data_IF_605028105397
#
_entry.id   IF_605028105397
#
_cell.length_a   1.000
_cell.length_b   1.000
_cell.length_c   1.000
_cell.angle_alpha   90.00
_cell.angle_beta   90.00
_cell.angle_gamma   90.00
#
_symmetry.space_group_name_H-M   'P 1'
#
loop_
_entity.id
_entity.type
_entity.pdbx_description
1 polymer ?
#
# COMPACT_ATOMS: atom_id res chain seq x y z
N UNK A 1 41.59 -29.94 11.48
CA UNK A 1 40.18 -28.59 11.36
C UNK A 1 39.97 -28.65 12.07
N UNK A 2 39.59 -27.01 12.87
CA UNK A 2 38.73 -26.68 13.76
C UNK A 2 37.30 -26.20 13.01
N UNK A 3 36.51 -26.65 13.87
CA UNK A 3 34.96 -25.99 13.12
C UNK A 3 35.11 -25.10 13.50
N UNK A 4 35.00 -23.84 12.64
CA UNK A 4 35.10 -22.54 12.93
C UNK A 4 33.62 -22.29 13.77
N UNK A 5 32.97 -21.56 14.94
CA UNK A 5 32.00 -21.54 15.51
C UNK A 5 30.90 -20.46 14.52
N UNK A 6 30.18 -21.34 14.59
CA UNK A 6 29.10 -21.36 13.05
C UNK A 6 27.86 -19.69 13.05
N UNK A 7 28.48 -19.37 14.35
CA UNK A 7 28.31 -17.70 14.86
C UNK A 7 29.15 -16.85 15.30
N UNK A 8 29.88 -15.79 14.78
CA UNK A 8 30.59 -15.26 15.35
C UNK A 8 29.71 -13.49 16.29
N UNK A 9 31.11 -12.97 17.04
CA UNK A 9 30.45 -11.98 17.68
C UNK A 9 30.05 -10.77 16.84
N UNK A 10 30.99 -10.80 15.84
CA UNK A 10 30.05 -9.61 14.33
C UNK A 10 28.73 -10.34 13.72
N UNK A 11 28.53 -11.54 13.71
CA UNK A 11 27.37 -11.93 13.63
C UNK A 11 25.98 -11.66 14.01
N UNK A 12 26.63 -12.03 15.41
CA UNK A 12 25.55 -11.37 16.33
C UNK A 12 25.08 -10.04 16.10
N UNK A 13 26.04 -9.37 16.13
CA UNK A 13 25.85 -7.65 15.92
C UNK A 13 24.75 -7.20 14.98
N UNK A 14 25.42 -8.17 13.80
CA UNK A 14 24.81 -7.33 13.00
C UNK A 14 23.25 -8.10 12.73
N UNK A 15 23.06 -9.05 13.06
CA UNK A 15 21.77 -9.59 13.15
C UNK A 15 20.75 -9.04 14.08
N UNK A 16 21.39 -8.56 14.99
CA UNK A 16 20.50 -7.77 16.13
C UNK A 16 20.20 -6.45 15.46
N UNK A 17 21.27 -5.69 14.88
CA UNK A 17 20.72 -4.39 14.01
C UNK A 17 19.70 -4.41 12.93
N UNK A 18 20.07 -5.43 12.00
CA UNK A 18 19.07 -5.20 10.53
C UNK A 18 17.63 -5.98 11.04
N UNK A 19 17.79 -7.06 12.11
CA UNK A 19 16.88 -7.71 12.27
C UNK A 19 15.57 -6.51 13.74
N UNK A 20 16.36 -6.07 14.39
CA UNK A 20 15.83 -4.69 15.25
C UNK A 20 15.08 -3.80 14.24
N UNK A 21 16.16 -3.39 13.66
CA UNK A 21 15.54 -2.04 12.33
C UNK A 21 14.30 -2.70 11.64
N UNK A 22 14.33 -3.79 11.16
CA UNK A 22 13.26 -4.71 10.44
C UNK A 22 12.21 -4.65 11.22
N UNK A 23 12.09 -5.07 11.97
CA UNK A 23 10.81 -5.15 12.89
C UNK A 23 10.80 -4.06 13.70
N UNK A 24 11.14 -2.98 13.89
CA UNK A 24 10.64 -1.59 14.03
C UNK A 24 10.15 -1.02 12.32
N UNK A 25 10.96 -1.25 11.56
CA UNK A 25 10.20 -0.16 10.74
C UNK A 25 8.95 -0.87 10.36
N UNK A 26 8.94 -2.69 10.28
CA UNK A 26 7.86 -3.62 9.47
C UNK A 26 6.69 -2.55 10.88
N UNK A 27 6.94 -2.85 11.75
CA UNK A 27 5.77 -2.24 12.94
C UNK A 27 5.03 -1.11 12.77
N UNK A 28 6.17 0.09 12.33
CA UNK A 28 5.50 1.33 11.71
C UNK A 28 5.29 1.10 10.93
N UNK A 29 5.47 0.69 9.47
CA UNK A 29 4.59 0.44 8.61
C UNK A 29 3.61 -0.18 8.84
N UNK A 30 3.47 -1.32 9.20
CA UNK A 30 1.91 -1.73 8.75
C UNK A 30 0.75 -0.75 10.40
N UNK A 31 1.25 -0.53 11.29
CA UNK A 31 0.88 0.77 11.91
C UNK A 31 0.32 1.88 11.67
N UNK A 32 1.09 2.65 10.57
CA UNK A 32 0.51 3.30 10.01
C UNK A 32 -0.59 3.71 9.25
N UNK A 33 -0.42 2.27 7.74
CA UNK A 33 -1.46 1.63 7.05
C UNK A 33 -2.33 1.43 8.12
N UNK A 34 -2.49 0.43 8.98
CA UNK A 34 -3.95 0.07 9.63
C UNK A 34 -4.43 2.08 9.91
N UNK A 35 -4.14 2.83 10.51
CA UNK A 35 -4.31 3.92 10.94
C UNK A 35 -5.04 4.59 9.98
N UNK A 36 -4.64 4.12 8.97
CA UNK A 36 -4.86 5.55 7.63
C UNK A 36 -6.35 4.83 7.38
N UNK A 37 -6.94 3.08 7.65
CA UNK A 37 -8.00 2.64 7.72
C UNK A 37 -8.81 2.90 8.43
N UNK A 38 -8.61 3.16 9.94
CA UNK A 38 -9.62 3.68 11.24
C UNK A 38 -10.94 4.26 10.91
N UNK A 39 -10.73 5.71 10.56
CA UNK A 39 -11.85 6.29 9.97
C UNK A 39 -12.78 5.97 9.56
N UNK A 40 -12.56 5.14 8.31
CA UNK A 40 -13.33 4.39 7.76
C UNK A 40 -14.30 4.00 8.25
N UNK A 41 -13.14 2.83 9.34
CA UNK A 41 -14.29 1.20 9.78
C UNK A 41 -14.86 2.38 10.58
N UNK A 42 -14.34 3.12 11.67
CA UNK A 42 -15.04 3.78 12.71
C UNK A 42 -16.99 4.79 12.27
N UNK A 43 -16.71 4.85 11.02
CA UNK A 43 -17.85 5.35 10.59
C UNK A 43 -19.20 4.32 10.17
N UNK A 44 -18.51 3.07 9.71
CA UNK A 44 -19.14 1.95 9.39
C UNK A 44 -19.62 1.44 10.35
N UNK A 45 -19.24 1.77 11.52
CA UNK A 45 -19.63 0.86 13.07
C UNK A 45 -20.70 1.99 13.26
N UNK A 46 -20.36 3.38 13.38
CA UNK A 46 -21.16 4.34 14.02
C UNK A 46 -22.36 4.51 13.14
N UNK A 47 -22.75 3.50 11.77
CA UNK A 47 -23.65 3.65 11.47
C UNK A 47 -24.69 2.15 11.73
N UNK A 48 -23.62 1.06 11.56
CA UNK A 48 -24.09 -0.29 12.32
C UNK A 48 -24.59 -0.77 13.69
N UNK A 49 -24.16 0.34 14.51
CA UNK A 49 -25.12 0.65 15.55
C UNK A 49 -24.19 -0.61 17.24
N UNK A 50 -23.79 -1.21 16.71
CA UNK A 50 -22.84 -2.32 18.11
C UNK A 50 -21.93 -3.54 17.54
N UNK A 51 -21.09 -3.41 16.99
CA UNK A 51 -20.74 -4.66 16.44
C UNK A 51 -19.15 -4.19 16.09
N UNK A 52 -18.36 -3.49 17.21
CA UNK A 52 -16.88 -2.92 17.00
C UNK A 52 -16.25 -4.56 16.91
N UNK A 53 -16.36 -5.71 17.11
CA UNK A 53 -15.42 -7.03 16.09
C UNK A 53 -15.65 -6.65 14.80
N UNK A 54 -16.47 -6.22 14.22
CA UNK A 54 -16.52 -6.44 12.70
C UNK A 54 -15.48 -5.12 12.45
N UNK A 55 -15.29 -4.37 13.09
CA UNK A 55 -14.00 -3.67 12.39
C UNK A 55 -12.25 -4.26 12.89
N UNK A 56 -12.28 -5.03 14.13
CA UNK A 56 -10.98 -5.71 14.45
C UNK A 56 -11.20 -6.88 12.67
N UNK A 57 -12.35 -7.72 12.75
CA UNK A 57 -12.39 -8.31 11.89
C UNK A 57 -11.83 -8.11 10.45
N UNK A 58 -12.53 -6.60 9.80
CA UNK A 58 -11.92 -6.00 9.20
C UNK A 58 -10.44 -5.26 8.98
N UNK A 59 -10.06 -5.05 9.57
CA UNK A 59 -8.35 -4.60 10.49
C UNK A 59 -7.71 -6.12 10.06
N UNK A 60 -7.96 -7.23 10.71
CA UNK A 60 -7.16 -8.22 10.31
C UNK A 60 -7.08 -9.22 8.61
N UNK A 61 -8.58 -9.11 7.97
CA UNK A 61 -8.44 -9.11 6.40
C UNK A 61 -7.96 -8.71 6.02
N UNK A 62 -7.37 -6.87 6.08
CA UNK A 62 -6.95 -6.25 5.69
C UNK A 62 -5.49 -6.16 5.79
N UNK A 63 -4.88 -6.74 6.94
CA UNK A 63 -3.37 -7.48 6.94
C UNK A 63 -2.58 -7.55 6.18
N UNK A 64 -2.77 -8.78 5.55
CA UNK A 64 -2.20 -9.36 4.58
C UNK A 64 -1.82 -8.30 3.35
N UNK A 65 -2.82 -8.07 3.18
CA UNK A 65 -2.46 -6.67 1.84
C UNK A 65 -1.28 -5.79 2.28
N UNK A 66 -1.53 -5.11 3.68
CA UNK A 66 -0.54 -3.96 3.95
C UNK A 66 0.68 -4.59 4.66
N UNK A 67 0.52 -5.80 5.46
CA UNK A 67 1.73 -6.76 5.79
C UNK A 67 2.59 -7.15 4.26
N UNK A 68 2.19 -7.74 2.60
CA UNK A 68 3.42 -7.51 1.39
C UNK A 68 3.90 -6.15 1.67
N UNK A 69 3.34 -4.82 1.69
CA UNK A 69 3.88 -3.89 1.66
C UNK A 69 4.96 -3.54 2.75
N UNK A 70 4.85 -3.84 3.72
CA UNK A 70 5.21 -3.61 4.89
C UNK A 70 6.46 -4.35 5.47
N UNK A 71 6.56 -5.99 4.83
CA UNK A 71 7.71 -7.06 4.45
C UNK A 71 8.85 -6.29 3.39
N UNK A 72 8.37 -5.66 2.49
CA UNK A 72 9.06 -5.26 1.40
C UNK A 72 9.92 -3.83 1.96
N UNK A 73 9.20 -3.08 2.38
CA UNK A 73 9.85 -1.65 2.41
C UNK A 73 10.78 -1.71 4.04
N UNK A 74 9.85 -2.64 5.35
CA UNK A 74 10.95 -3.05 6.03
C UNK A 74 12.30 -3.95 5.99
N UNK A 75 12.16 -4.69 5.20
CA UNK A 75 13.62 -4.99 4.08
C UNK A 75 14.67 -4.28 3.49
N UNK A 76 14.24 -3.06 2.65
CA UNK A 76 14.95 -2.12 2.42
C UNK A 76 15.61 -1.11 3.58
N UNK A 77 14.40 -0.73 3.97
CA UNK A 77 15.17 0.27 5.56
C UNK A 77 15.95 -0.62 6.69
N UNK A 78 15.67 -1.72 6.92
CA UNK A 78 16.59 -2.67 7.92
C UNK A 78 17.85 -2.37 7.36
N UNK A 79 17.54 -3.02 5.98
CA UNK A 79 19.24 -2.93 5.22
C UNK A 79 20.11 -1.85 5.13
N UNK A 80 19.23 -0.58 4.56
CA UNK A 80 19.76 0.53 4.05
C UNK A 80 20.33 1.43 5.00
N UNK A 81 19.06 1.23 6.36
CA UNK A 81 19.66 2.22 7.39
C UNK A 81 20.87 1.52 8.37
N UNK A 82 20.67 0.42 8.59
CA UNK A 82 21.72 -0.07 8.61
C UNK A 82 23.03 -0.48 8.13
N UNK A 83 23.17 -0.31 6.72
CA UNK A 83 24.62 -0.13 6.09
C UNK A 83 24.67 1.41 6.16
N UNK A 84 23.65 2.20 5.99
CA UNK A 84 24.41 4.03 6.72
C UNK A 84 24.82 4.34 8.20
N UNK A 85 24.27 3.32 9.18
CA UNK A 85 24.55 3.43 10.52
C UNK A 85 26.28 3.15 10.36
N UNK A 86 26.28 2.12 10.01
CA UNK A 86 27.97 1.31 10.02
C UNK A 86 28.89 2.27 9.22
N UNK A 87 28.20 2.83 7.94
CA UNK A 87 29.12 4.11 7.36
C UNK A 87 29.09 5.30 8.04
N UNK A 88 28.35 5.57 8.33
CA UNK A 88 28.61 7.04 9.23
C UNK A 88 29.38 6.95 10.65
N UNK A 89 29.46 6.06 11.07
CA UNK A 89 30.40 5.14 12.11
C UNK A 89 31.74 5.16 12.08
N UNK A 90 32.12 4.65 10.83
CA UNK A 90 33.08 4.31 10.01
C UNK A 90 33.19 2.74 10.55
N UNK A 91 32.46 2.24 10.64
CA UNK A 91 32.30 0.46 10.97
C UNK A 91 32.61 -0.03 10.06
N UNK A 92 31.79 0.07 8.99
CA UNK A 92 31.85 -0.55 7.38
C UNK A 92 33.21 -0.67 7.18
N UNK A 93 34.39 0.37 6.96
CA UNK A 93 35.51 1.16 6.44
C UNK A 93 36.22 -0.27 7.51
N UNK A 94 36.19 0.22 8.92
CA UNK A 94 37.12 -1.13 9.59
C UNK A 94 36.63 -2.25 9.23
N UNK A 95 35.86 -2.76 8.83
CA UNK A 95 35.17 -4.53 8.71
C UNK A 95 35.69 -4.85 7.04
N UNK A 96 36.02 -3.68 6.49
CA UNK A 96 36.61 -4.01 5.32
C UNK A 96 38.10 -4.24 5.43
N UNK A 97 38.88 -3.01 6.12
CA UNK A 97 39.69 -2.55 6.18
C UNK A 97 40.73 -4.20 7.21
N UNK A 98 39.84 -4.88 7.60
CA UNK A 98 40.36 -6.23 8.37
C UNK A 98 40.03 -7.65 7.56
N UNK A 99 40.02 -7.21 6.02
CA UNK A 99 39.94 -8.32 5.65
C UNK A 99 38.99 -9.06 5.58
N UNK A 100 37.80 -8.36 5.93
CA UNK A 100 36.28 -9.25 5.80
C UNK A 100 36.07 -9.31 4.29
N UNK A 101 35.45 -10.60 3.96
CA UNK A 101 35.42 -10.08 2.37
C UNK A 101 33.45 -9.73 2.52
N UNK A 102 33.25 -8.88 1.63
CA UNK A 102 31.40 -8.32 0.96
C UNK A 102 30.38 -9.69 1.81
N UNK A 103 30.71 -11.10 0.84
CA UNK A 103 29.83 -12.48 1.44
C UNK A 103 30.29 -12.33 2.96
N UNK A 104 30.52 -11.95 3.48
CA UNK A 104 30.69 -12.98 4.91
C UNK A 104 29.65 -11.65 5.75
N UNK A 105 29.43 -10.47 5.74
CA UNK A 105 28.75 -9.07 6.56
C UNK A 105 27.14 -8.94 5.74
N UNK A 106 27.46 -9.41 4.77
CA UNK A 106 26.07 -9.93 3.55
C UNK A 106 25.25 -10.75 4.29
N UNK A 107 26.09 -11.86 4.57
CA UNK A 107 24.84 -13.11 4.82
C UNK A 107 23.75 -12.84 5.47
N UNK A 108 23.70 -12.16 6.39
CA UNK A 108 22.59 -11.83 7.52
C UNK A 108 21.43 -10.91 6.81
N UNK A 109 21.85 -9.70 6.18
CA UNK A 109 20.87 -8.96 5.54
C UNK A 109 20.27 -10.21 4.07
N UNK A 110 21.32 -11.13 3.39
CA UNK A 110 20.84 -11.91 2.36
C UNK A 110 19.52 -13.09 3.31
N UNK A 111 20.23 -13.70 4.58
CA UNK A 111 19.09 -14.88 5.29
C UNK A 111 18.32 -13.93 5.48
N UNK A 112 17.62 -12.73 5.80
CA UNK A 112 16.73 -11.97 6.17
C UNK A 112 15.72 -11.63 4.86
N UNK A 113 16.50 -11.35 3.90
CA UNK A 113 15.79 -11.38 2.40
C UNK A 113 14.69 -12.83 2.63
N UNK A 114 16.11 -13.88 2.53
CA UNK A 114 15.19 -14.74 1.84
C UNK A 114 14.41 -15.19 2.62
N UNK A 115 14.09 -15.05 4.33
CA UNK A 115 13.24 -15.29 4.87
C UNK A 115 12.23 -14.05 4.86
N UNK A 116 12.30 -13.12 4.41
CA UNK A 116 11.01 -12.36 4.08
C UNK A 116 10.50 -12.70 2.66
N UNK A 117 11.71 -13.18 1.98
CA UNK A 117 10.76 -13.90 0.46
C UNK A 117 9.84 -15.00 0.15
N UNK A 118 10.50 -15.75 1.48
CA UNK A 118 9.68 -17.00 2.12
C UNK A 118 8.05 -16.35 2.31
N UNK A 119 7.76 -15.44 3.46
CA UNK A 119 7.06 -15.18 3.95
C UNK A 119 6.09 -14.26 2.87
N UNK A 120 6.59 -13.14 2.08
CA UNK A 120 6.15 -12.88 0.47
C UNK A 120 5.32 -13.27 -0.18
N UNK A 121 6.09 -14.96 -0.56
CA UNK A 121 5.28 -16.05 -1.09
C UNK A 121 3.89 -16.85 -0.01
N UNK A 122 4.24 -16.88 0.72
CA UNK A 122 3.70 -17.38 1.69
C UNK A 122 1.96 -15.94 1.49
N UNK A 123 2.39 -14.78 2.06
CA UNK A 123 1.62 -13.97 1.80
C UNK A 123 0.82 -14.08 0.84
N UNK A 124 1.45 -13.91 -0.60
CA UNK A 124 0.60 -13.97 -1.76
C UNK A 124 -0.28 -14.73 -2.40
N UNK A 125 0.36 -16.19 -2.15
CA UNK A 125 -0.46 -17.32 -2.29
C UNK A 125 -1.53 -17.47 -1.01
N UNK A 126 -1.51 -17.44 0.25
CA UNK A 126 -2.48 -17.88 0.96
C UNK A 126 -2.96 -16.77 1.65
N UNK A 127 -2.28 -16.15 2.85
CA UNK A 127 -3.13 -15.03 3.57
C UNK A 127 -3.56 -13.77 2.81
N UNK A 128 -3.49 -13.11 1.42
CA UNK A 128 -4.10 -12.14 0.95
C UNK A 128 -5.27 -12.80 0.63
N UNK A 129 -5.40 -14.24 -0.65
CA UNK A 129 -6.56 -14.65 -0.39
C UNK A 129 -7.67 -14.91 0.16
N UNK A 130 -7.05 -15.12 1.45
CA UNK A 130 -8.22 -15.55 2.81
C UNK A 130 -8.60 -14.07 3.08
N UNK A 131 -7.61 -12.99 3.43
CA UNK A 131 -8.02 -11.79 3.70
C UNK A 131 -9.03 -11.43 2.88
N UNK A 132 -8.72 -11.58 1.60
CA UNK A 132 -9.93 -11.27 0.30
C UNK A 132 -11.76 -11.44 0.60
N UNK A 133 -11.38 -12.89 1.02
CA UNK A 133 -12.44 -14.12 1.21
C UNK A 133 -13.27 -13.60 2.42
N UNK A 134 -12.71 -13.29 3.66
CA UNK A 134 -13.28 -12.89 4.22
C UNK A 134 -14.14 -11.58 4.49
N UNK A 135 -12.72 -10.37 3.65
CA UNK A 135 -13.94 -9.44 3.35
C UNK A 135 -15.13 -9.02 2.44
N UNK A 136 -14.90 -10.38 1.69
CA UNK A 136 -15.99 -10.27 0.21
C UNK A 136 -17.33 -11.29 0.92
N UNK A 137 -17.01 -12.30 2.11
CA UNK A 137 -18.04 -12.44 3.09
C UNK A 137 -18.52 -11.40 3.93
N UNK A 138 -17.88 -10.60 4.57
CA UNK A 138 -18.13 -9.86 5.66
C UNK A 138 -19.19 -8.64 4.99
N UNK A 139 -19.03 -8.03 3.96
CA UNK A 139 -19.39 -7.04 2.52
C UNK A 139 -20.87 -8.06 1.98
N UNK A 140 -20.67 -9.02 1.78
CA UNK A 140 -22.06 -9.65 1.54
C UNK A 140 -22.79 -10.04 2.95
N UNK A 141 -22.45 -10.12 3.92
CA UNK A 141 -23.16 -10.23 5.42
C UNK A 141 -23.75 -8.51 5.25
N UNK A 142 -23.19 -8.08 5.16
CA UNK A 142 -23.43 -6.63 5.35
C UNK A 142 -25.19 -6.11 4.33
N UNK A 143 -24.28 -6.38 3.39
CA UNK A 143 -25.55 -6.48 1.73
C UNK A 143 -26.96 -7.38 2.50
N UNK A 144 -26.73 -8.58 3.13
CA UNK A 144 -27.79 -9.26 3.34
C UNK A 144 -28.72 -8.57 4.63
N UNK A 145 -28.19 -7.57 4.98
CA UNK A 145 -29.33 -6.41 6.27
C UNK A 145 -28.74 -7.72 7.56
N UNK A 146 -27.79 -8.46 7.66
CA UNK A 146 -27.67 -8.86 8.84
C UNK A 146 -27.05 -8.05 9.82
N UNK A 147 -26.80 -7.68 9.54
CA UNK A 147 -26.01 -6.39 10.63
C UNK A 147 -26.63 -5.13 10.65
N UNK A 148 -28.16 -5.35 11.18
CA UNK A 148 -29.47 -4.53 11.37
C UNK A 148 -28.59 -3.33 11.88
N UNK A 149 -29.07 -1.66 10.78
CA UNK A 149 -28.82 -0.83 11.17
C UNK A 149 -29.64 -0.10 12.56
N UNK A 150 -29.14 0.28 13.10
CA UNK A 150 -28.93 1.11 14.15
C UNK A 150 -29.60 2.42 13.75
N UNK A 151 -30.60 2.84 12.51
CA UNK A 151 -31.52 3.68 12.14
C UNK A 151 -32.70 3.68 13.11
N UNK A 152 -33.08 4.48 14.07
CA UNK A 152 -33.91 4.52 14.80
C UNK A 152 -35.26 5.12 13.98
N UNK A 153 -36.62 4.01 13.59
CA UNK A 153 -37.27 4.45 12.96
C UNK A 153 -38.23 5.77 13.30
N UNK A 154 -38.61 6.20 12.27
CA UNK A 154 -39.13 7.78 12.55
C UNK A 154 -38.19 8.76 12.37
N UNK A 155 -36.40 8.50 12.31
CA UNK A 155 -35.86 9.51 11.97
C UNK A 155 -35.11 9.68 10.84
N UNK A 156 -35.04 10.81 10.41
CA UNK A 156 -34.40 11.36 9.20
C UNK A 156 -32.28 10.61 9.67
N UNK A 157 -32.11 10.17 8.93
CA UNK A 157 -30.85 9.88 8.76
C UNK A 157 -29.81 10.27 7.71
N UNK A 158 -29.04 11.05 7.65
CA UNK A 158 -27.94 11.49 6.44
C UNK A 158 -26.64 10.37 6.38
N UNK A 159 -26.57 9.92 5.45
CA UNK A 159 -25.83 8.69 4.82
C UNK A 159 -24.77 9.47 4.34
N UNK A 160 -24.66 10.47 4.24
CA UNK A 160 -23.35 11.28 3.66
C UNK A 160 -23.80 11.54 2.08
N UNK A 161 -22.80 12.32 1.40
CA UNK A 161 -22.94 12.29 -0.12
C UNK A 161 -24.65 13.22 -0.71
N UNK A 162 -25.07 13.70 0.28
CA UNK A 162 -26.45 14.04 0.27
C UNK A 162 -27.41 13.35 0.61
N UNK A 163 -27.13 12.42 0.98
CA UNK A 163 -28.19 11.22 1.08
C UNK A 163 -29.17 11.17 2.15
N UNK A 164 -29.88 11.49 2.34
CA UNK A 164 -30.90 11.49 3.77
C UNK A 164 -32.06 9.98 3.38
N UNK A 165 -32.12 9.61 4.47
CA UNK A 165 -33.10 8.44 4.53
C UNK A 165 -33.72 8.22 5.45
N UNK A 166 -35.41 8.37 5.89
CA UNK A 166 -36.03 7.62 6.69
C UNK A 166 -37.36 6.40 6.82
N UNK A 167 -37.25 5.36 7.51
CA UNK A 167 -38.73 4.76 6.91
C UNK A 167 -38.98 4.62 8.41
N UNK A 168 -40.41 3.88 8.82
CA UNK A 168 -40.87 4.07 9.69
C UNK A 168 -40.80 2.49 11.02
N UNK A 169 -40.54 1.54 10.14
CA UNK A 169 -40.47 0.07 10.48
C UNK A 169 -39.45 -0.81 10.23
N UNK A 170 -39.14 -1.62 10.93
CA UNK A 170 -38.29 -2.64 10.18
C UNK A 170 -38.74 -4.49 10.34
N UNK A 171 -38.43 -4.79 9.31
CA UNK A 171 -39.01 -6.44 9.80
C UNK A 171 -38.79 -6.76 10.44
N UNK A 172 -39.34 -8.19 11.00
CA UNK A 172 -38.89 -9.04 12.43
C UNK A 172 -37.35 -9.42 12.07
N UNK A 173 -37.02 -10.00 11.24
CA UNK A 173 -35.41 -10.00 10.45
C UNK A 173 -34.36 -9.11 10.35
N UNK A 174 -34.94 -7.72 10.74
CA UNK A 174 -33.98 -6.67 10.23
C UNK A 174 -33.45 -6.23 8.72
N UNK A 175 -33.60 -7.18 7.79
CA UNK A 175 -33.05 -6.87 6.62
C UNK A 175 -34.50 -5.65 5.73
N UNK A 176 -35.96 -6.12 6.10
CA UNK A 176 -36.58 -5.03 5.28
C UNK A 176 -37.21 -3.98 5.78
N UNK A 177 -36.74 -2.27 5.48
CA UNK A 177 -37.50 -1.01 5.55
C UNK A 177 -38.66 -0.93 5.46
N UNK A 178 -39.79 -0.49 6.23
CA UNK A 178 -41.11 -0.05 5.54
C UNK A 178 -41.37 1.33 5.35
N UNK A 179 -42.25 1.64 4.68
CA UNK A 179 -42.35 3.17 4.48
C UNK A 179 -41.04 4.12 4.36
N UNK A 180 -39.83 3.40 3.42
CA UNK A 180 -39.10 3.99 3.30
C UNK A 180 -39.25 5.53 2.51
N UNK A 181 -38.69 6.62 2.97
CA UNK A 181 -38.59 7.83 2.84
C UNK A 181 -36.55 8.02 2.25
N UNK A 182 -35.90 7.89 0.76
CA UNK A 182 -34.90 7.91 0.44
C UNK A 182 -34.82 9.79 -0.34
N UNK A 183 -34.12 10.43 0.02
CA UNK A 183 -33.75 11.68 -0.89
C UNK A 183 -32.43 11.96 -1.13
N UNK A 184 -32.27 11.96 -2.52
CA UNK A 184 -30.73 12.62 -2.82
C UNK A 184 -31.29 14.32 -3.01
N UNK A 185 -29.86 14.71 -3.80
CA UNK A 185 -29.87 16.05 -3.92
C UNK A 185 -30.92 16.31 -5.09
N UNK A 186 -31.24 16.05 -5.51
CA UNK A 186 -32.54 16.18 -7.18
C UNK A 186 -33.35 15.54 -6.87
N UNK A 187 -33.55 14.25 -6.21
CA UNK A 187 -34.82 13.39 -6.16
C UNK A 187 -35.35 13.17 -5.05
N UNK A 188 -36.64 12.92 -4.88
CA UNK A 188 -36.90 12.02 -3.78
C UNK A 188 -37.78 10.78 -3.62
N UNK A 189 -37.85 9.82 -3.02
CA UNK A 189 -38.33 8.58 -3.64
C UNK A 189 -39.36 8.47 -2.13
N UNK A 190 -40.19 7.65 -2.24
CA UNK A 190 -41.17 7.10 -1.04
C UNK A 190 -41.16 5.96 -1.74
N UNK A 191 -41.03 4.69 -0.77
CA UNK A 191 -41.39 3.04 -1.38
C UNK A 191 -42.05 2.28 0.01
N UNK A 192 -43.10 1.68 -0.19
CA UNK A 192 -43.96 0.99 1.01
C UNK A 192 -42.60 -0.15 1.59
N UNK A 193 -41.68 -0.68 0.99
CA UNK A 193 -40.60 -1.72 1.16
C UNK A 193 -39.05 -1.29 0.46
N UNK A 194 -38.20 -1.40 1.38
CA UNK A 194 -37.32 -0.84 0.79
C UNK A 194 -35.80 -1.68 1.34
N UNK A 195 -34.90 -2.37 0.84
CA UNK A 195 -33.49 -2.51 1.42
C UNK A 195 -32.38 -1.75 1.51
N UNK A 196 -31.71 -1.72 2.05
CA UNK A 196 -30.58 -0.76 2.19
C UNK A 196 -29.65 -1.32 2.85
N UNK A 197 -28.27 -1.63 1.62
CA UNK A 197 -27.12 -2.16 1.91
C UNK A 197 -25.55 -1.00 1.54
N UNK A 198 -24.72 -1.36 2.33
CA UNK A 198 -23.26 -0.54 2.04
C UNK A 198 -22.33 -1.34 1.38
N UNK A 199 -21.70 -1.17 0.36
CA UNK A 199 -20.39 -1.72 0.53
C UNK A 199 -19.05 -1.05 0.80
N UNK A 200 -18.09 -1.89 1.07
CA UNK A 200 -16.85 -1.41 1.98
C UNK A 200 -16.28 -0.43 0.98
N UNK A 201 -16.57 0.32 -0.46
CA UNK A 201 -16.33 0.89 -1.42
C UNK A 201 -16.76 2.60 -1.03
N UNK A 202 -17.64 2.84 0.55
CA UNK A 202 -18.64 3.58 0.92
C UNK A 202 -19.81 3.97 0.07
N UNK A 203 -20.09 2.78 -1.20
CA UNK A 203 -21.19 2.76 -2.18
C UNK A 203 -22.48 2.39 -1.03
N UNK A 204 -23.58 3.23 -1.73
CA UNK A 204 -24.86 2.80 -0.99
C UNK A 204 -25.67 2.15 -1.67
N UNK A 205 -26.02 0.87 -1.56
CA UNK A 205 -26.85 0.41 -2.45
C UNK A 205 -28.48 0.59 -1.94
N UNK A 206 -29.67 0.57 -2.84
CA UNK A 206 -31.08 0.95 -1.96
C UNK A 206 -31.70 0.56 -2.78
N UNK A 207 -32.34 -0.70 -2.86
CA UNK A 207 -33.32 -1.20 -2.95
C UNK A 207 -34.54 -1.07 -3.21
N UNK A 208 -35.91 -0.53 -3.30
CA UNK A 208 -36.75 0.01 -3.40
C UNK A 208 -38.25 -0.71 -4.23
N UNK A 209 -39.17 -1.40 -3.58
CA UNK A 209 -40.05 -2.01 -3.88
C UNK A 209 -41.77 -1.03 -3.44
N UNK A 210 -42.48 -0.71 -4.65
CA UNK A 210 -43.67 -0.38 -4.74
C UNK A 210 -43.87 0.68 -4.70
N UNK A 211 -42.93 2.20 -5.07
CA UNK A 211 -43.02 3.11 -4.85
C UNK A 211 -43.32 4.67 -5.72
N UNK A 212 -43.04 5.50 -5.01
CA UNK A 212 -42.85 6.72 -6.47
C UNK A 212 -41.70 7.55 -6.40
N UNK A 213 -41.59 7.78 -7.33
CA UNK A 213 -40.32 9.07 -7.17
C UNK A 213 -41.02 11.08 -7.39
N UNK A 214 -40.30 11.58 -6.82
CA UNK A 214 -40.42 12.99 -7.37
C UNK A 214 -39.28 13.50 -7.57
N UNK A 215 -39.09 14.40 -8.83
CA UNK A 215 -37.62 15.36 -9.35
C UNK A 215 -38.58 16.38 -8.91
N UNK A 216 -37.47 17.13 -7.99
CA UNK A 216 -37.81 18.46 -7.60
C UNK A 216 -37.43 19.54 -8.45
N UNK A 217 -36.62 19.30 -9.59
CA UNK A 217 -36.34 19.75 -11.09
C UNK A 217 -37.22 20.37 -12.01
N UNK A 218 -37.98 19.38 -11.69
CA UNK A 218 -38.95 19.03 -13.01
C UNK A 218 -40.63 19.48 -13.02
N UNK A 219 -40.52 18.53 -11.55
CA UNK A 219 -42.00 18.36 -10.91
C UNK A 219 -42.77 17.12 -11.38
N UNK A 220 -41.92 16.52 -12.09
CA UNK A 220 -42.29 15.09 -12.64
C UNK A 220 -42.55 14.25 -11.38
N UNK A 221 -43.43 13.23 -11.33
CA UNK A 221 -44.02 12.34 -10.62
C UNK A 221 -43.89 10.82 -11.29
N UNK A 222 -43.09 9.79 -11.52
CA UNK A 222 -43.63 8.39 -11.35
C UNK A 222 -43.78 7.48 -10.44
N UNK A 223 -44.52 6.54 -10.98
CA UNK A 223 -44.41 5.20 -10.03
C UNK A 223 -43.46 4.35 -10.59
N UNK A 224 -43.15 3.62 -9.39
CA UNK A 224 -42.04 2.23 -9.89
C UNK A 224 -42.75 1.00 -9.11
N UNK A 225 -42.38 0.05 -9.62
CA UNK A 225 -42.69 -1.32 -8.76
C UNK A 225 -41.18 -1.85 -8.49
N UNK A 226 -40.18 -1.30 -9.05
CA UNK A 226 -39.02 -1.83 -8.57
C UNK A 226 -38.06 -0.79 -8.79
N UNK A 227 -37.35 -0.16 -7.71
CA UNK A 227 -36.26 0.65 -8.46
C UNK A 227 -34.72 0.30 -7.68
N UNK A 228 -33.86 0.14 -8.20
CA UNK A 228 -32.24 -0.01 -7.45
C UNK A 228 -31.53 0.97 -7.98
N UNK A 229 -31.06 1.64 -6.78
CA UNK A 229 -30.33 2.81 -6.50
C UNK A 229 -29.23 2.07 -6.21
N UNK A 230 -27.94 2.66 -7.21
CA UNK A 230 -26.44 2.70 -6.48
C UNK A 230 -25.88 4.48 -6.11
N UNK A 231 -25.17 4.15 -5.12
CA UNK A 231 -24.59 5.48 -5.67
C UNK A 231 -23.27 5.77 -6.01
N UNK A 232 -23.01 4.64 -6.84
CA UNK A 232 -21.70 4.59 -6.99
C UNK A 232 -21.82 4.70 -8.71
N UNK A 233 -22.85 5.35 -9.19
CA UNK A 233 -22.93 5.25 -10.90
C UNK A 233 -22.36 4.68 -11.59
N UNK A 234 -22.53 3.29 -11.19
CA UNK A 234 -21.85 2.23 -12.62
C UNK A 234 -23.02 1.56 -12.95
N UNK A 235 -22.54 1.65 -14.50
CA UNK A 235 -23.09 0.80 -15.63
C UNK A 235 -22.84 -0.54 -15.21
N UNK A 236 -24.04 -1.47 -15.35
CA UNK A 236 -23.83 -2.93 -15.31
C UNK A 236 -22.64 -3.56 -15.51
N UNK A 237 -21.78 -3.58 -16.59
CA UNK A 237 -20.59 -3.50 -16.92
C UNK A 237 -19.72 -3.41 -16.20
N UNK A 238 -19.69 -2.30 -15.51
CA UNK A 238 -18.59 -1.71 -14.35
C UNK A 238 -18.88 -2.89 -13.44
N UNK A 239 -20.20 -3.33 -13.13
CA UNK A 239 -20.32 -4.11 -11.67
C UNK A 239 -19.72 -5.60 -12.00
N UNK A 240 -19.97 -5.79 -12.85
CA UNK A 240 -19.84 -7.46 -13.47
C UNK A 240 -17.85 -7.56 -13.85
N UNK A 241 -17.15 -6.29 -14.13
CA UNK A 241 -15.84 -5.98 -14.48
C UNK A 241 -15.55 -6.31 -12.69
N UNK A 242 -15.99 -5.23 -11.65
CA UNK A 242 -15.38 -4.83 -10.34
C UNK A 242 -15.70 -6.68 -9.53
N UNK A 243 -16.79 -6.95 -9.71
CA UNK A 243 -17.20 -8.51 -9.18
C UNK A 243 -15.94 -8.83 -9.38
N UNK A 244 -15.67 -9.56 -10.95
CA UNK A 244 -14.80 -10.63 -11.72
C UNK A 244 -13.24 -10.16 -11.12
N UNK A 245 -12.83 -8.16 -10.62
CA UNK A 245 -11.56 -8.46 -9.86
C UNK A 245 -11.39 -8.78 -8.71
N UNK A 246 -12.77 -8.53 -7.55
CA UNK A 246 -13.09 -9.38 -6.39
C UNK A 246 -12.73 -10.90 -6.33
N UNK A 247 -13.46 -11.83 -7.46
CA UNK A 247 -12.71 -13.00 -7.37
C UNK A 247 -11.86 -13.31 -7.44
N UNK A 248 -11.16 -12.34 -8.58
CA UNK A 248 -9.20 -12.81 -8.93
C UNK A 248 -8.74 -12.68 -7.84
N UNK A 249 -9.16 -11.56 -6.97
CA UNK A 249 -8.30 -10.77 -5.49
C UNK A 249 -8.61 -12.07 -4.80
N UNK A 250 -9.31 -12.97 -4.57
CA UNK A 250 -9.49 -14.05 -3.65
C UNK A 250 -9.44 -15.25 -3.95
N UNK A 251 -9.15 -15.76 -5.00
CA UNK A 251 -8.28 -17.09 -5.50
C UNK A 251 -6.81 -17.17 -5.30
N UNK A 252 -6.28 -18.34 -5.01
CA UNK A 252 -5.21 -18.59 -4.69
C UNK A 252 -4.07 -18.77 -5.96
N UNK A 253 -3.19 -18.69 -5.16
CA UNK A 253 -1.83 -18.88 -6.47
C UNK A 253 -1.66 -19.50 -7.53
N UNK A 254 -2.07 -20.63 -6.61
CA UNK A 254 -1.65 -22.51 -7.99
C UNK A 254 -3.26 -21.83 -8.72
N UNK A 255 -4.03 -21.18 -8.49
CA UNK A 255 -5.56 -21.35 -9.14
C UNK A 255 -5.38 -20.17 -10.54
N UNK A 256 -5.05 -19.10 -9.85
CA UNK A 256 -4.50 -18.09 -11.14
C UNK A 256 -3.98 -18.37 -11.76
N UNK A 257 -2.65 -19.11 -11.58
CA UNK A 257 -1.95 -19.51 -12.34
C UNK A 257 -2.06 -20.68 -13.36
N UNK A 258 -2.71 -21.79 -12.91
CA UNK A 258 -3.33 -22.77 -13.76
C UNK A 258 -5.01 -22.00 -14.32
N UNK A 259 -4.80 -21.11 -14.21
CA UNK A 259 -6.73 -20.71 -15.00
C UNK A 259 -6.10 -20.48 -16.87
N UNK A 260 -6.89 -20.60 -17.37
CA UNK A 260 -6.80 -20.49 -19.11
C UNK A 260 -7.31 -18.97 -19.20
N UNK A 261 -7.36 -17.98 -18.33
CA UNK A 261 -7.73 -16.56 -18.35
C UNK A 261 -6.69 -15.82 -17.98
N UNK A 262 -6.41 -15.01 -19.31
CA UNK A 262 -5.51 -14.15 -19.28
C UNK A 262 -5.43 -13.31 -18.16
N UNK A 263 -6.48 -12.76 -17.87
CA UNK A 263 -6.32 -11.93 -16.99
C UNK A 263 -6.26 -12.73 -15.02
N UNK A 264 -6.88 -13.55 -15.03
CA UNK A 264 -6.05 -14.68 -13.98
C UNK A 264 -4.64 -14.82 -14.13
N UNK A 265 -4.06 -15.40 -14.91
CA UNK A 265 -2.55 -15.02 -15.03
C UNK A 265 -1.92 -13.92 -14.67
N UNK A 266 -2.65 -12.95 -15.29
CA UNK A 266 -2.11 -11.60 -15.00
C UNK A 266 -1.98 -11.13 -13.85
N UNK A 267 -3.24 -11.81 -12.63
CA UNK A 267 -2.68 -11.62 -11.64
C UNK A 267 -2.31 -12.21 -10.75
N UNK A 268 -1.99 -13.57 -11.32
CA UNK A 268 -0.70 -14.68 -10.80
C UNK A 268 1.15 -14.30 -10.70
N UNK A 269 0.75 -13.53 -12.05
CA UNK A 269 2.24 -13.29 -11.85
C UNK A 269 2.73 -12.41 -11.50
N UNK A 270 1.44 -11.06 -11.00
CA UNK A 270 1.77 -9.97 -10.38
C UNK A 270 2.37 -10.31 -9.07
N UNK A 271 1.52 -11.05 -8.66
CA UNK A 271 2.12 -11.88 -6.96
C UNK A 271 2.88 -12.14 -6.93
N UNK A 272 3.75 -13.46 -7.72
CA UNK A 272 5.06 -13.62 -8.41
C UNK A 272 6.35 -12.36 -7.89
N UNK A 273 6.25 -11.47 -8.55
CA UNK A 273 6.85 -10.51 -8.62
C UNK A 273 7.41 -9.61 -7.49
N UNK A 274 6.44 -9.92 -5.92
CA UNK A 274 6.64 -9.12 -5.19
C UNK A 274 7.83 -10.48 -4.11
N UNK A 275 7.80 -11.44 -4.40
CA UNK A 275 8.85 -12.15 -3.54
C UNK A 275 10.28 -12.27 -4.64
N UNK A 276 10.21 -12.64 -5.85
CA UNK A 276 11.62 -11.88 -6.76
C UNK A 276 11.98 -10.96 -6.39
N UNK A 277 11.09 -9.60 -6.35
CA UNK A 277 11.60 -8.43 -6.22
C UNK A 277 12.34 -8.10 -5.03
N UNK A 278 12.22 -9.05 -3.75
CA UNK A 278 12.54 -8.84 -2.37
C UNK A 278 14.48 -9.48 -3.00
N UNK A 279 14.39 -10.07 -3.27
CA UNK A 279 15.88 -11.30 -3.56
C UNK A 279 16.57 -9.61 -4.35
N UNK A 280 16.20 -8.82 -4.81
CA UNK A 280 16.96 -7.64 -5.74
C UNK A 280 17.32 -6.92 -4.53
N UNK A 281 16.54 -6.60 -3.56
CA UNK A 281 16.28 -5.48 -2.18
C UNK A 281 17.92 -5.43 -2.19
N UNK A 282 18.19 -6.16 -1.02
CA UNK A 282 19.73 -6.29 -0.92
C UNK A 282 20.98 -5.63 -1.34
N UNK A 283 21.31 -5.76 -2.62
CA UNK A 283 21.67 -5.21 -3.37
C UNK A 283 21.44 -3.25 -3.77
N UNK A 284 20.33 -3.31 -3.72
CA UNK A 284 20.00 -1.82 -3.98
C UNK A 284 20.16 -0.96 -2.75
N UNK A 285 19.54 -1.51 -1.46
CA UNK A 285 19.58 -1.46 0.17
C UNK A 285 21.11 -0.89 0.18
N UNK A 286 21.89 -1.75 0.04
CA UNK A 286 23.70 -1.70 0.42
C UNK A 286 24.03 -0.79 -0.47
N UNK A 287 23.83 -0.59 -1.82
CA UNK A 287 24.05 0.69 -2.42
C UNK A 287 23.68 2.14 -2.02
N UNK A 288 22.21 2.51 -1.88
CA UNK A 288 21.53 3.59 -1.74
C UNK A 288 21.80 3.55 -0.30
N UNK A 289 22.21 2.53 0.67
CA UNK A 289 22.29 3.48 2.17
C UNK A 289 23.95 4.09 2.16
N UNK A 290 24.59 3.82 1.55
CA UNK A 290 25.90 4.33 1.74
C UNK A 290 25.81 6.10 1.23
N UNK A 291 25.86 6.85 2.39
CA UNK A 291 26.31 8.10 2.29
C UNK A 291 27.66 8.77 1.43
N UNK A 292 27.12 9.64 0.89
CA UNK A 292 28.61 10.20 0.05
C UNK A 292 29.54 10.88 1.21
N UNK A 293 31.16 10.23 0.72
CA UNK A 293 32.37 10.39 1.96
C UNK A 293 32.00 11.81 2.63
N UNK A 294 31.23 12.85 1.94
CA UNK A 294 31.53 13.85 3.14
C UNK A 294 30.02 14.55 3.06
N UNK A 295 29.14 14.24 2.87
CA UNK A 295 27.78 14.28 3.10
C UNK A 295 26.75 13.46 3.89
N UNK A 296 26.26 14.12 4.70
CA UNK A 296 24.95 13.61 5.70
C UNK A 296 23.97 13.42 5.04
N UNK A 297 23.97 13.25 3.85
CA UNK A 297 22.69 13.64 2.88
C UNK A 297 22.07 12.07 3.08
N UNK A 298 20.82 11.96 2.69
CA UNK A 298 19.80 10.91 2.69
C UNK A 298 18.96 10.45 1.47
N UNK A 299 19.44 10.98 0.43
CA UNK A 299 18.82 11.64 -0.59
C UNK A 299 18.84 9.62 -1.66
N UNK A 300 20.37 8.52 -1.37
CA UNK A 300 20.38 7.43 -1.80
C UNK A 300 18.91 6.75 -1.03
N UNK A 301 18.60 7.36 0.16
CA UNK A 301 17.25 6.50 1.00
C UNK A 301 16.27 6.84 0.17
N UNK A 302 16.18 8.06 -0.13
CA UNK A 302 14.56 8.40 -0.72
C UNK A 302 14.84 7.92 -2.24
N UNK A 303 15.71 7.77 -2.74
CA UNK A 303 16.12 7.11 -4.49
C UNK A 303 15.34 6.15 -4.04
N UNK A 304 16.07 5.22 -3.17
CA UNK A 304 15.52 3.80 -3.30
C UNK A 304 13.76 3.60 -2.41
N UNK A 305 13.60 4.59 -1.65
CA UNK A 305 11.89 4.75 -1.16
C UNK A 305 10.98 4.78 -3.00
N UNK A 306 11.19 5.28 -3.65
CA UNK A 306 10.95 5.96 -4.64
C UNK A 306 10.44 4.89 -5.69
N UNK A 307 11.98 4.13 -5.69
CA UNK A 307 11.81 3.06 -6.42
C UNK A 307 10.83 2.12 -6.14
N UNK A 308 10.94 1.36 -4.53
CA UNK A 308 10.28 0.64 -3.91
C UNK A 308 8.92 1.14 -4.40
N UNK A 309 7.84 2.26 -4.38
CA UNK A 309 6.51 3.07 -4.37
C UNK A 309 6.88 2.47 -5.93
N UNK A 310 7.40 2.66 -7.09
CA UNK A 310 7.38 2.59 -8.83
C UNK A 310 7.34 0.73 -8.64
N UNK A 311 8.11 0.29 -8.24
CA UNK A 311 7.86 -1.22 -7.79
C UNK A 311 6.43 -1.59 -7.67
N UNK A 312 6.08 -1.54 -6.73
CA UNK A 312 4.68 -1.94 -6.35
C UNK A 312 3.27 -1.33 -7.07
N UNK A 313 3.83 0.58 -7.78
CA UNK A 313 2.74 0.69 -8.97
C UNK A 313 2.92 -0.54 -10.04
N UNK A 314 4.30 -0.75 -10.49
CA UNK A 314 4.53 -1.71 -11.90
C UNK A 314 4.12 -3.01 -11.48
N UNK A 315 3.48 -3.74 -10.39
CA UNK A 315 2.78 -5.00 -9.68
C UNK A 315 1.13 -4.32 -10.13
N UNK A 316 0.91 -3.32 -10.06
CA UNK A 316 -0.55 -3.26 -10.07
C UNK A 316 -0.79 -3.26 -11.92
N UNK A 317 0.13 -2.18 -12.11
CA UNK A 317 0.03 -2.51 -13.95
C UNK A 317 -0.12 -4.04 -14.60
N UNK A 318 0.77 -4.86 -14.19
CA UNK A 318 0.94 -6.30 -14.95
C UNK A 318 -0.99 -6.31 -14.31
N UNK A 319 -1.12 -6.84 -13.26
CA UNK A 319 -2.57 -7.00 -12.80
C UNK A 319 -3.36 -6.52 -13.24
N UNK A 320 -3.92 -5.56 -14.11
CA UNK A 320 -4.26 -4.61 -14.53
C UNK A 320 -4.92 -5.30 -16.40
N UNK A 321 -3.43 -5.30 -16.65
CA UNK A 321 -3.24 -5.33 -18.24
C UNK A 321 -3.86 -6.34 -18.74
N UNK A 322 -4.55 -6.59 -19.36
CA UNK A 322 -5.37 -7.59 -20.14
C UNK A 322 -5.00 -8.16 -21.26
N UNK A 323 -3.80 -8.18 -21.29
CA UNK A 323 -2.73 -8.68 -23.09
C UNK A 323 -3.09 -10.25 -22.75
N UNK A 324 -2.40 -10.68 -24.35
CA UNK A 324 -2.82 -12.43 -24.81
C UNK A 324 -1.51 -12.62 -24.08
N UNK A 325 -0.50 -12.65 -23.72
CA UNK A 325 0.86 -12.71 -22.79
C UNK A 325 1.26 -12.01 -21.79
N UNK A 326 0.78 -12.18 -20.49
CA UNK A 326 0.65 -11.91 -19.28
C UNK A 326 1.86 -12.11 -19.18
N UNK A 327 2.65 -13.09 -19.01
CA UNK A 327 3.75 -13.89 -18.90
C UNK A 327 4.87 -13.22 -19.33
N UNK A 328 5.01 -12.35 -20.71
CA UNK A 328 5.75 -11.66 -21.18
C UNK A 328 5.60 -10.55 -21.15
N UNK A 329 4.78 -9.73 -20.32
CA UNK A 329 4.90 -8.58 -19.42
C UNK A 329 5.04 -8.54 -18.18
N UNK A 330 5.50 -9.79 -17.10
CA UNK A 330 5.75 -9.75 -15.96
C UNK A 330 7.49 -9.97 -16.19
N UNK A 331 7.68 -10.87 -17.05
CA UNK A 331 9.33 -10.98 -17.63
C UNK A 331 10.02 -9.54 -17.74
N UNK A 332 8.84 -8.70 -18.81
CA UNK A 332 9.63 -7.40 -19.22
C UNK A 332 9.74 -6.57 -17.55
N UNK A 333 8.61 -6.45 -16.62
CA UNK A 333 8.85 -5.57 -15.60
C UNK A 333 9.97 -6.36 -14.65
N UNK A 334 9.96 -7.74 -14.21
CA UNK A 334 11.14 -8.45 -13.30
C UNK A 334 12.90 -7.94 -14.23
N UNK A 335 12.97 -7.75 -15.94
CA UNK A 335 14.18 -7.99 -16.61
C UNK A 335 14.37 -6.15 -16.13
N UNK A 336 13.28 -5.09 -16.00
CA UNK A 336 13.38 -3.53 -16.21
C UNK A 336 13.83 -3.22 -14.63
N UNK A 337 13.39 -4.21 -13.62
CA UNK A 337 13.56 -4.21 -12.17
C UNK A 337 15.29 -4.50 -11.89
N UNK A 338 16.00 -5.79 -12.57
CA UNK A 338 16.83 -6.28 -12.47
C UNK A 338 17.69 -5.45 -12.93
N UNK A 339 17.78 -5.12 -14.24
CA UNK A 339 18.44 -3.80 -14.98
C UNK A 339 18.59 -2.25 -14.22
N UNK A 340 17.98 -1.65 -13.42
CA UNK A 340 17.69 -0.62 -12.32
C UNK A 340 18.11 -1.20 -11.38
N UNK A 341 18.65 -2.54 -10.99
CA UNK A 341 19.28 -2.45 -9.48
C UNK A 341 20.63 -3.12 -9.88
N UNK A 342 20.96 -3.44 -10.89
CA UNK A 342 22.15 -3.64 -11.97
C UNK A 342 22.95 -2.35 -11.96
N UNK A 343 21.75 -1.39 -12.75
CA UNK A 343 22.35 0.27 -12.89
C UNK A 343 22.86 0.82 -11.78
N UNK A 344 22.06 1.07 -10.53
CA UNK A 344 22.37 1.18 -9.30
C UNK A 344 24.08 0.59 -8.72
N UNK A 345 24.08 -0.99 -8.80
CA UNK A 345 25.34 -1.25 -8.56
C UNK A 345 27.04 -1.08 -9.10
N UNK A 346 26.34 -1.16 -10.35
CA UNK A 346 27.41 -0.86 -11.53
C UNK A 346 27.61 1.20 -11.16
N UNK A 347 26.80 1.78 -11.15
CA UNK A 347 26.85 3.33 -10.73
C UNK A 347 27.93 3.27 -9.69
N UNK A 348 27.66 2.76 -8.59
CA UNK A 348 28.85 2.36 -7.31
C UNK A 348 29.75 1.93 -7.54
N UNK A 349 29.95 1.17 -8.30
CA UNK A 349 31.64 0.35 -8.94
C UNK A 349 32.29 1.26 -9.89
N UNK A 350 31.64 2.12 -10.58
CA UNK A 350 32.20 3.33 -11.67
C UNK A 350 32.49 5.01 -10.71
N UNK A 351 31.83 4.73 -9.72
CA UNK A 351 31.27 6.13 -9.22
C UNK A 351 31.65 6.19 -7.89
N UNK A 352 31.57 5.71 -7.56
CA UNK A 352 32.07 4.98 -5.77
C UNK A 352 31.01 4.94 -5.21
N UNK A 353 31.12 4.78 -3.68
CA UNK A 353 30.09 4.90 -2.82
C UNK A 353 29.27 6.08 -2.53
N UNK A 354 28.10 6.12 -2.35
CA UNK A 354 27.30 7.37 -2.24
C UNK A 354 27.09 8.34 -3.30
N UNK A 355 27.28 7.78 -4.25
CA UNK A 355 27.48 8.68 -5.90
C UNK A 355 26.45 9.33 -5.99
N UNK A 356 25.23 8.72 -5.82
CA UNK A 356 23.47 9.53 -6.00
C UNK A 356 23.62 10.80 -4.95
N UNK A 357 24.29 10.77 -3.93
CA UNK A 357 24.10 12.18 -2.61
C UNK A 357 24.88 12.91 -3.66
N UNK A 358 26.26 12.60 -3.79
CA UNK A 358 27.09 13.28 -4.67
C UNK A 358 27.03 13.65 -6.17
N UNK A 359 25.98 13.14 -6.88
CA UNK A 359 25.64 13.93 -8.15
C UNK A 359 24.68 14.83 -7.80
N UNK A 360 23.40 14.46 -6.64
CA UNK A 360 22.74 15.50 -6.35
C UNK A 360 23.03 16.75 -5.94
N UNK A 361 24.15 16.52 -4.90
CA UNK A 361 24.64 17.95 -4.27
C UNK A 361 25.43 18.52 -5.10
N UNK A 362 26.18 18.05 -6.13
CA UNK A 362 26.68 18.57 -7.40
C UNK A 362 25.62 19.45 -8.12
N UNK A 363 24.62 18.61 -8.35
CA UNK A 363 23.51 19.39 -9.14
C UNK A 363 23.07 20.94 -8.49
N UNK A 364 22.68 20.91 -7.38
CA UNK A 364 22.18 22.17 -6.18
C UNK A 364 23.30 22.94 -5.97
N UNK A 365 24.64 22.59 -6.07
CA UNK A 365 25.83 23.35 -6.16
C UNK A 365 25.83 24.70 -7.51
N UNK A 366 25.11 24.09 -8.53
CA UNK A 366 25.37 24.64 -10.22
C UNK A 366 24.54 25.69 -9.70
N UNK A 367 23.14 25.89 -9.23
CA UNK A 367 21.80 26.58 -8.76
C UNK A 367 22.27 27.60 -7.93
N UNK A 368 23.54 27.77 -6.58
CA UNK A 368 23.84 28.59 -5.99
C UNK A 368 24.71 29.10 -6.29
N UNK A 369 25.43 29.52 -7.75
CA UNK A 369 26.62 30.15 -8.05
C UNK A 369 26.19 31.13 -8.31
N UNK A 370 24.69 32.40 -8.63
CA UNK A 370 24.54 33.64 -9.18
C UNK A 370 24.37 34.28 -7.78
N UNK A 371 25.13 34.73 -6.75
CA UNK A 371 25.35 35.67 -6.18
C UNK A 371 26.38 36.48 -6.28
N UNK A 372 26.24 37.29 -7.02
CA UNK A 372 27.38 38.63 -7.34
C UNK A 372 27.70 39.04 -5.71
N UNK A 373 28.87 38.57 -6.05
CA UNK A 373 30.09 39.46 -4.52
C UNK A 373 30.39 40.54 -5.22
N UNK A 374 29.15 41.76 -4.35
CA UNK A 374 29.66 42.93 -4.90
C UNK A 374 29.54 43.97 -3.44
N UNK A 375 30.72 44.28 -2.71
CA UNK A 375 31.29 45.30 -2.31
C UNK A 375 32.50 45.17 -1.48
N UNK A 376 33.71 45.36 -2.25
CA UNK A 376 34.76 46.01 -1.38
C UNK A 376 34.59 47.12 -0.98
N UNK A 377 34.90 47.18 1.03
CA UNK A 377 34.58 48.29 1.41
C UNK A 377 35.95 49.15 1.79
N UNK A 378 36.83 49.56 0.56
CA UNK A 378 37.81 50.44 0.90
C UNK A 378 37.93 51.10 2.80
N UNK A 379 38.93 49.94 3.54
CA UNK A 379 39.32 51.19 4.42
C UNK A 379 40.33 52.39 4.31
N UNK A 380 39.88 53.13 5.13
CA UNK A 380 40.86 54.61 4.39
C UNK A 380 41.93 54.65 5.47
N UNK A 381 43.21 54.12 5.12
CA UNK A 381 44.10 54.39 6.33
C UNK A 381 44.31 55.88 6.44
N UNK A 382 43.87 56.42 7.99
CA UNK A 382 44.46 57.79 8.03
C UNK A 382 45.90 57.42 8.79
N UNK A 383 46.43 57.73 8.46
CA UNK A 383 47.88 58.56 9.15
C UNK A 383 47.91 59.56 9.97
N UNK A 384 48.26 59.64 11.24
CA UNK A 384 48.16 60.74 12.08
C UNK A 384 49.62 60.53 12.90
N UNK A 385 50.84 60.73 12.61
CA UNK A 385 51.93 61.27 13.69
C UNK A 385 51.51 61.96 14.94
N UNK A 386 52.02 61.67 16.05
CA UNK A 386 52.14 62.23 17.03
C UNK A 386 52.28 61.91 18.34
#
# INVERSE_FOLDING_TARGET
MRLRPAFTTLDRYLLQQVGGTFVSVFAIVISLMMFEHLPRLFEIVRLSGRKSYIVVQSLLALLPEYGGIGLLFGLYLAIALTVRRLSLRNELDIIQASGIPAHRWLRFPALLTLLVAGLLLWNQGWLMPLGERRLNALSAQMQDGQFGFDLEPGKFTDLGHGVTVKFEGVDEKGSQLREVFFQTPDTTFTANRGTLAFDFGNDILVDLEQGRTFNAGNGQSLSFSHFHFDSGDRESSVESALDAAKRRKAMSLPALLASGDAADRAMGWSRLLWPAFAMAIPALATVLGKPARRSSGSLGLMVGLILLVLFARSTGFVAAEVTASPTLVALGVAAAWLAATGFTVWGERRLGAGYVDGWLAKGGGRLKMTRPFGRRVRGHSADTSR
#
